data_IF_340345369139
#
_entry.id   IF_340345369139
#
_cell.length_a   1.000
_cell.length_b   1.000
_cell.length_c   1.000
_cell.angle_alpha   90.00
_cell.angle_beta   90.00
_cell.angle_gamma   90.00
#
_symmetry.space_group_name_H-M   'P 1'
#
loop_
_entity.id
_entity.type
_entity.pdbx_description
1 polymer ?
#
# COMPACT_ATOMS: atom_id res chain seq x y z
N UNK A 1 6.10 -24.99 -4.38
CA UNK A 1 6.25 -24.24 -5.22
C UNK A 1 6.63 -22.85 -4.30
N UNK A 2 8.14 -22.42 -4.58
CA UNK A 2 8.46 -21.21 -4.12
C UNK A 2 7.72 -19.45 -4.21
N UNK A 3 6.62 -19.28 -4.09
CA UNK A 3 5.99 -17.89 -4.05
C UNK A 3 7.44 -16.96 -4.07
N UNK A 4 7.39 -16.08 -5.27
CA UNK A 4 8.49 -15.18 -5.62
C UNK A 4 8.25 -14.33 -4.69
N UNK A 5 9.13 -13.10 -4.70
CA UNK A 5 8.91 -12.08 -3.65
C UNK A 5 8.35 -10.97 -4.62
N UNK A 6 7.90 -11.07 -5.76
CA UNK A 6 6.96 -10.53 -6.81
C UNK A 6 5.71 -11.06 -6.19
N UNK A 7 4.99 -12.26 -6.32
CA UNK A 7 4.27 -12.34 -5.61
C UNK A 7 3.66 -12.59 -4.37
N UNK A 8 4.40 -12.41 -3.28
CA UNK A 8 3.95 -11.95 -2.07
C UNK A 8 3.75 -10.06 -2.07
N UNK A 9 4.11 -9.25 -3.41
CA UNK A 9 4.41 -8.07 -3.13
C UNK A 9 2.85 -8.26 -3.37
N UNK A 10 2.51 -8.80 -4.70
CA UNK A 10 1.36 -8.73 -5.15
C UNK A 10 -0.28 -8.94 -4.51
N UNK A 11 0.14 -10.07 -3.12
CA UNK A 11 -0.54 -10.17 -2.35
C UNK A 11 -1.06 -9.58 -0.84
N UNK A 12 0.12 -8.25 -1.14
CA UNK A 12 0.12 -7.57 0.26
C UNK A 12 -0.83 -6.23 -0.66
N UNK A 13 -0.73 -6.03 -1.82
CA UNK A 13 -1.53 -4.86 -2.81
C UNK A 13 -2.52 -5.17 -2.79
N UNK A 14 -3.17 -6.71 -3.61
CA UNK A 14 -4.22 -7.36 -2.99
C UNK A 14 -5.61 -7.33 -1.76
N UNK A 15 -4.67 -7.55 -0.80
CA UNK A 15 -5.15 -7.16 0.48
C UNK A 15 -5.39 -5.63 0.79
N UNK A 16 -4.54 -4.44 0.44
CA UNK A 16 -4.85 -3.63 0.51
C UNK A 16 -6.33 -3.29 -0.35
N UNK A 17 -6.22 -3.68 -1.03
CA UNK A 17 -6.96 -3.10 -1.95
C UNK A 17 -8.53 -3.76 -1.64
N UNK A 18 -8.34 -4.70 -1.39
CA UNK A 18 -10.00 -5.48 -0.78
C UNK A 18 -10.00 -4.75 0.33
N UNK A 19 -9.33 -4.34 1.64
CA UNK A 19 -9.64 -3.23 2.34
C UNK A 19 -10.17 -1.93 1.68
N UNK A 20 -9.55 -1.58 0.63
CA UNK A 20 -10.14 -0.38 0.04
C UNK A 20 -11.56 -0.02 -0.37
N UNK A 21 -11.71 -1.55 -1.17
CA UNK A 21 -13.23 -2.39 -1.60
C UNK A 21 -14.01 -2.67 -0.45
N UNK A 22 -14.31 -2.38 0.71
CA UNK A 22 -14.73 -2.65 1.62
C UNK A 22 -15.20 -1.65 2.47
N UNK A 23 -14.49 -0.44 2.13
CA UNK A 23 -14.24 1.05 2.46
C UNK A 23 -15.70 1.75 1.79
N UNK A 24 -15.02 1.49 -0.10
CA UNK A 24 -15.64 1.88 -0.68
C UNK A 24 -16.13 1.26 -1.49
N UNK A 25 -17.03 0.18 -1.69
CA UNK A 25 -17.55 -0.86 -2.55
C UNK A 25 -17.49 -0.10 -4.48
N UNK A 26 -18.32 1.04 -4.41
CA UNK A 26 -18.39 1.58 -5.90
C UNK A 26 -16.55 1.82 -6.19
N UNK A 27 -15.67 1.38 -5.82
CA UNK A 27 -14.53 1.78 -6.61
C UNK A 27 -13.77 0.49 -7.21
N UNK A 28 -13.06 0.60 -8.05
CA UNK A 28 -12.83 -0.69 -9.51
C UNK A 28 -11.39 -1.30 -8.53
N UNK A 29 -11.62 -2.58 -8.13
CA UNK A 29 -10.07 -3.29 -7.33
C UNK A 29 -9.28 -2.94 -8.55
N UNK A 30 -9.56 -2.95 -9.86
CA UNK A 30 -7.75 -3.02 -10.69
C UNK A 30 -7.03 -1.73 -10.73
N UNK A 31 -8.19 -0.50 -10.24
CA UNK A 31 -7.27 1.10 -10.07
C UNK A 31 -7.37 0.96 -9.10
N UNK A 32 -7.70 0.23 -7.96
CA UNK A 32 -7.44 0.30 -6.75
C UNK A 32 -5.64 -0.29 -6.40
N UNK A 33 -5.61 -1.35 -7.19
CA UNK A 33 -4.58 -1.75 -7.19
C UNK A 33 -3.32 -1.17 -7.99
N UNK A 34 -3.84 -0.65 -8.95
CA UNK A 34 -2.68 0.32 -9.95
C UNK A 34 -2.52 1.51 -9.37
N UNK A 35 -3.10 1.91 -8.24
CA UNK A 35 -2.84 3.00 -7.21
C UNK A 35 -1.64 2.74 -6.27
N UNK A 36 -2.19 0.89 -6.13
CA UNK A 36 -0.88 1.10 -5.00
C UNK A 36 0.51 0.40 -5.77
N UNK A 37 0.87 0.05 -6.88
CA UNK A 37 1.45 -0.61 -7.45
C UNK A 37 2.55 1.16 -7.72
N UNK A 38 1.64 2.00 -8.36
CA UNK A 38 2.07 3.60 -8.71
C UNK A 38 2.72 4.00 -7.39
N UNK A 39 2.04 3.94 -6.37
CA UNK A 39 2.51 4.65 -4.87
C UNK A 39 3.58 3.51 -4.30
N UNK A 40 3.63 2.72 -4.42
CA UNK A 40 4.96 1.38 -4.63
C UNK A 40 6.29 2.31 -5.56
N UNK A 41 6.28 2.29 -6.48
CA UNK A 41 6.73 2.79 -7.45
C UNK A 41 7.62 4.35 -6.70
N UNK A 42 6.91 5.03 -7.08
CA UNK A 42 7.26 6.45 -6.00
C UNK A 42 7.79 6.33 -4.64
N UNK A 43 7.64 5.07 -4.16
CA UNK A 43 8.24 5.24 -2.44
C UNK A 43 9.53 4.57 -2.79
N UNK A 44 9.98 3.36 -3.32
CA UNK A 44 10.89 2.70 -3.28
C UNK A 44 11.99 3.65 -4.00
N UNK A 45 11.55 4.63 -5.57
CA UNK A 45 12.24 5.52 -5.65
C UNK A 45 12.92 6.71 -5.13
N UNK A 46 12.08 7.27 -3.70
CA UNK A 46 11.56 8.41 -3.16
C UNK A 46 12.78 8.32 -2.12
N UNK A 47 12.50 6.82 -1.34
CA UNK A 47 13.78 5.84 -0.46
C UNK A 47 14.82 5.56 -0.87
N UNK A 48 15.28 5.36 -2.23
CA UNK A 48 16.50 5.57 -3.20
C UNK A 48 16.57 3.22 -2.79
N UNK A 49 15.32 2.67 -2.91
CA UNK A 49 15.40 1.03 -2.92
C UNK A 49 15.01 0.91 -4.32
N UNK A 50 15.58 -0.18 -4.50
CA UNK A 50 15.35 -0.78 -6.10
C UNK A 50 14.16 -1.05 -5.96
N UNK A 51 13.48 -2.21 -5.24
CA UNK A 51 12.27 -2.69 -4.92
C UNK A 51 11.52 -2.52 -3.66
N UNK A 52 10.76 -3.21 -3.63
CA UNK A 52 9.57 -3.05 -1.95
C UNK A 52 10.32 -4.66 -1.54
N UNK A 53 11.18 -5.37 -2.11
CA UNK A 53 11.60 -6.92 -1.67
C UNK A 53 12.64 -6.25 -0.63
N UNK A 54 13.63 -5.37 -1.52
CA UNK A 54 14.56 -5.14 -0.93
C UNK A 54 14.23 -4.34 0.53
N UNK A 55 13.35 -3.62 0.37
CA UNK A 55 12.43 -2.86 2.01
C UNK A 55 12.05 -3.98 2.94
N UNK A 56 11.74 -4.81 2.43
CA UNK A 56 10.78 -5.98 3.21
C UNK A 56 12.31 -6.75 3.99
N UNK A 57 13.45 -6.36 3.65
CA UNK A 57 14.88 -7.25 4.10
C UNK A 57 15.32 -6.18 5.07
N UNK A 58 15.10 -5.00 5.24
CA UNK A 58 15.39 -3.92 5.91
C UNK A 58 14.58 -3.62 7.64
N UNK A 59 15.28 -2.89 7.99
CA UNK A 59 15.01 -2.93 10.01
C UNK A 59 13.77 -2.01 9.44
N UNK A 60 12.98 -2.91 10.69
CA UNK A 60 11.43 -2.34 11.39
C UNK A 60 11.29 -0.69 10.59
N UNK A 61 12.66 0.11 11.06
CA UNK A 61 12.28 1.65 10.99
C UNK A 61 12.26 1.99 9.46
N UNK A 62 12.97 1.44 8.54
CA UNK A 62 12.91 1.74 7.07
C UNK A 62 11.66 0.72 6.27
N UNK A 63 10.88 0.18 6.67
CA UNK A 63 10.08 -0.17 6.38
C UNK A 63 8.93 0.31 6.77
N UNK A 64 8.79 0.68 8.45
CA UNK A 64 7.62 2.16 8.26
C UNK A 64 7.87 2.82 7.59
N UNK A 65 8.68 3.57 7.30
CA UNK A 65 8.73 5.16 6.43
C UNK A 65 8.38 5.05 5.16
N UNK A 66 9.11 3.45 4.22
CA UNK A 66 8.30 3.27 3.47
C UNK A 66 6.67 2.97 3.13
N UNK A 67 6.11 2.42 4.58
CA UNK A 67 4.69 2.08 4.63
C UNK A 67 3.63 4.04 4.68
N UNK A 68 4.56 4.32 5.72
CA UNK A 68 3.97 5.90 5.94
C UNK A 68 4.01 7.12 4.00
N UNK A 69 5.20 6.58 3.35
CA UNK A 69 5.25 7.47 2.32
C UNK A 69 4.15 6.96 1.14
N UNK A 70 3.56 5.41 1.47
CA UNK A 70 2.90 4.67 0.76
C UNK A 70 1.36 4.85 1.10
N UNK A 71 1.24 5.31 2.07
CA UNK A 71 -0.06 5.90 2.79
C UNK A 71 -0.32 7.29 2.20
N UNK A 72 0.63 8.06 2.41
CA UNK A 72 0.80 9.74 1.92
C UNK A 72 0.67 9.54 0.40
N UNK A 73 1.29 8.64 -0.33
CA UNK A 73 1.03 8.69 -2.06
C UNK A 73 -0.14 7.87 -2.66
N UNK A 74 -0.76 6.70 -1.88
CA UNK A 74 -2.00 6.43 -2.13
C UNK A 74 -3.12 7.16 -2.22
N UNK A 75 -3.46 7.71 -0.48
CA UNK A 75 -4.81 8.60 -0.59
C UNK A 75 -5.10 9.51 -1.78
N UNK A 76 -4.17 10.39 -2.27
CA UNK A 76 -4.70 11.48 -3.01
C UNK A 76 -5.01 10.73 -4.50
N UNK A 77 -4.64 9.46 -4.98
CA UNK A 77 -4.93 8.75 -6.16
C UNK A 77 -6.27 8.08 -5.41
N UNK A 78 -6.33 7.32 -4.20
CA UNK A 78 -7.30 7.31 -4.61
C UNK A 78 -8.83 8.20 -4.05
N UNK A 79 -8.53 9.16 -3.89
CA UNK A 79 -9.96 10.49 -4.00
C UNK A 79 -9.65 10.26 -5.49
N UNK A 80 -9.13 10.94 -6.16
CA UNK A 80 -9.14 10.70 -7.98
C UNK A 80 -9.70 9.10 -8.44
N UNK A 81 -9.91 8.11 -7.79
CA UNK A 81 -10.47 7.35 -8.52
C UNK A 81 -12.28 7.10 -8.12
N UNK A 82 -12.50 8.74 -6.78
CA UNK A 82 -13.65 8.53 -6.30
C UNK A 82 -13.86 8.12 -5.40
N UNK A 83 -12.80 8.36 -4.08
CA UNK A 83 -12.97 8.06 -2.74
C UNK A 83 -13.40 9.17 -2.26
N UNK A 84 -14.43 9.49 -1.36
CA UNK A 84 -14.86 10.67 -0.70
C UNK A 84 -13.68 10.74 0.03
N UNK A 85 -13.45 12.63 0.37
CA UNK A 85 -12.27 13.00 1.25
C UNK A 85 -12.67 12.78 2.68
N UNK A 86 -13.74 12.75 3.09
CA UNK A 86 -14.20 12.61 4.31
C UNK A 86 -13.86 10.76 4.65
N UNK A 87 -13.50 10.04 4.08
CA UNK A 87 -13.21 9.03 4.02
C UNK A 87 -11.90 8.44 3.87
N UNK A 88 -10.95 9.27 3.72
CA UNK A 88 -9.53 9.59 3.47
C UNK A 88 -8.91 9.33 4.81
N UNK A 89 -9.44 9.90 6.11
CA UNK A 89 -8.65 9.58 7.57
C UNK A 89 -9.34 7.71 7.99
N UNK A 90 -10.31 7.57 7.23
CA UNK A 90 -10.90 6.07 7.72
C UNK A 90 -9.92 5.00 6.96
N UNK A 91 -9.69 5.60 5.43
CA UNK A 91 -8.50 4.77 5.00
C UNK A 91 -7.26 4.71 5.31
N UNK A 92 -7.02 6.03 5.75
CA UNK A 92 -5.57 6.22 6.55
C UNK A 92 -5.27 4.73 7.68
N UNK A 93 -6.55 4.76 8.42
CA UNK A 93 -5.74 4.31 9.65
C UNK A 93 -6.38 2.91 9.47
N UNK A 94 -7.07 2.44 8.25
CA UNK A 94 -6.85 1.09 8.17
C UNK A 94 -5.65 0.33 7.14
N UNK A 95 -4.96 1.36 6.51
CA UNK A 95 -3.87 0.90 5.70
C UNK A 95 -2.75 1.00 7.24
N UNK A 96 -2.66 1.54 7.98
CA UNK A 96 -1.73 1.40 9.48
C UNK A 96 -2.39 1.06 9.85
N UNK A 97 -3.10 0.11 10.67
CA UNK A 97 -3.55 -1.10 10.97
C UNK A 97 -3.29 -2.30 10.29
N UNK A 98 -3.84 -2.36 9.09
CA UNK A 98 -3.12 -3.66 8.00
C UNK A 98 -1.10 -3.59 8.12
N UNK A 99 -0.53 -2.43 8.25
CA UNK A 99 0.63 -2.39 7.84
C UNK A 99 1.26 -2.72 8.97
N UNK A 100 0.42 -2.43 10.46
CA UNK A 100 0.90 -2.82 11.72
C UNK A 100 1.65 -4.68 12.06
N UNK A 101 0.56 -5.06 10.98
CA UNK A 101 0.85 -6.53 10.88
C UNK A 101 1.88 -7.07 10.10
N UNK A 102 2.34 -6.17 9.03
CA UNK A 102 3.60 -6.60 8.66
C UNK A 102 5.01 -6.31 8.86
N UNK A 103 4.63 -5.08 10.18
CA UNK A 103 5.91 -4.45 11.11
C UNK A 103 6.02 -5.41 12.10
N UNK A 104 5.74 -6.54 12.82
CA UNK A 104 5.65 -7.34 13.36
C UNK A 104 6.97 -8.37 12.95
N UNK A 105 7.87 -8.65 13.79
CA UNK A 105 9.06 -9.30 13.70
C UNK A 105 8.90 -11.04 13.05
#
# INVERSE_FOLDING_TARGET
MSMTGVDRQEQKIDELAKEVGKLHPGLNHLSVKGAFRFAVSECVKTLGHADWKEVSGKPAEVRRQFFDCLCKNVIPKMVKLGLPLGQCPALEKKLKDVNRKYLQP
#
